data_IF_047263286337
#
_entry.id   IF_047263286337
#
_cell.length_a   1.000
_cell.length_b   1.000
_cell.length_c   1.000
_cell.angle_alpha   90.00
_cell.angle_beta   90.00
_cell.angle_gamma   90.00
#
_symmetry.space_group_name_H-M   'P 1'
#
loop_
_entity.id
_entity.type
_entity.pdbx_description
1 polymer ?
#
# COMPACT_ATOMS: atom_id res chain seq x y z
N UNK A 1 0.27 -19.14 -5.57
CA UNK A 1 0.68 -17.58 -6.32
C UNK A 1 0.87 -16.56 -4.85
N UNK A 2 1.54 -16.00 -4.99
CA UNK A 2 2.07 -14.56 -3.55
C UNK A 2 1.86 -13.56 -4.62
N UNK A 3 0.95 -12.66 -3.65
CA UNK A 3 0.65 -11.04 -3.96
C UNK A 3 1.71 -10.38 -3.51
N UNK A 4 2.10 -9.58 -4.27
CA UNK A 4 3.36 -8.71 -3.70
C UNK A 4 2.48 -7.52 -2.97
N UNK A 5 3.55 -7.26 -1.79
CA UNK A 5 2.97 -6.44 -0.38
C UNK A 5 4.47 -5.34 -0.57
N UNK A 6 4.03 -4.42 -0.73
CA UNK A 6 5.12 -3.41 -0.61
C UNK A 6 4.76 -2.46 0.93
N UNK A 7 5.35 -1.94 1.58
CA UNK A 7 5.04 -1.15 2.64
C UNK A 7 6.58 -0.60 3.66
N UNK A 8 6.58 0.81 4.44
CA UNK A 8 7.53 1.27 5.06
C UNK A 8 8.13 0.09 6.49
N UNK A 9 8.80 0.36 6.35
CA UNK A 9 9.50 -0.59 7.56
C UNK A 9 9.49 0.54 9.17
N UNK A 10 8.34 1.31 8.48
CA UNK A 10 8.51 2.44 10.04
C UNK A 10 7.22 1.37 10.94
N UNK A 11 7.61 1.43 12.61
CA UNK A 11 6.49 0.71 13.76
C UNK A 11 5.29 0.60 13.63
N UNK A 12 4.73 2.11 12.57
CA UNK A 12 3.26 2.12 12.57
C UNK A 12 3.04 1.12 11.75
N UNK A 13 3.71 1.27 10.18
CA UNK A 13 3.10 0.29 8.99
C UNK A 13 3.59 -1.04 9.66
N UNK A 14 4.17 -1.44 10.27
CA UNK A 14 4.34 -2.57 10.47
C UNK A 14 3.44 -3.23 11.30
N UNK A 15 2.93 -2.75 12.66
CA UNK A 15 2.01 -2.97 13.38
C UNK A 15 0.54 -2.80 12.66
N UNK A 16 0.13 -2.23 11.71
CA UNK A 16 -1.10 -1.74 11.19
C UNK A 16 -0.79 -3.28 10.36
N UNK A 17 -0.14 -3.57 9.79
CA UNK A 17 0.19 -4.66 8.57
C UNK A 17 0.28 -6.02 8.88
N UNK A 18 0.53 -6.46 10.49
CA UNK A 18 1.08 -7.35 10.87
C UNK A 18 0.53 -8.63 10.33
N UNK A 19 -0.62 -8.72 10.11
CA UNK A 19 -1.29 -10.07 9.95
C UNK A 19 -0.83 -9.79 8.49
N UNK A 20 -1.17 -9.22 7.73
CA UNK A 20 -0.38 -9.30 6.29
C UNK A 20 0.93 -9.61 5.69
N UNK A 21 1.85 -9.13 6.99
CA UNK A 21 3.28 -9.26 6.67
C UNK A 21 3.97 -10.97 7.45
N UNK A 22 2.89 -11.26 8.32
CA UNK A 22 3.14 -12.85 9.16
C UNK A 22 2.44 -13.97 8.00
N UNK A 23 1.64 -13.46 7.01
CA UNK A 23 0.67 -14.20 5.86
C UNK A 23 1.50 -14.74 4.98
N UNK A 24 1.49 -16.21 4.92
CA UNK A 24 2.76 -16.74 3.74
C UNK A 24 1.87 -16.25 1.89
N UNK A 25 0.78 -15.39 2.38
CA UNK A 25 0.24 -15.08 1.49
C UNK A 25 1.05 -14.18 0.30
N UNK A 26 1.87 -13.62 0.56
CA UNK A 26 2.16 -12.09 0.61
C UNK A 26 4.06 -12.48 0.49
N UNK A 27 4.31 -11.86 -0.76
CA UNK A 27 6.05 -11.53 -0.67
C UNK A 27 5.77 -9.82 -0.58
N UNK A 28 7.05 -9.55 0.47
CA UNK A 28 6.81 -9.08 1.52
C UNK A 28 7.74 -7.74 1.54
N UNK A 29 7.94 -6.40 0.83
CA UNK A 29 8.92 -5.74 0.52
C UNK A 29 8.93 -4.39 1.57
N UNK A 30 9.99 -4.00 2.51
CA UNK A 30 10.04 -3.00 2.93
C UNK A 30 11.04 -1.83 1.98
N UNK A 31 10.58 -0.51 2.39
CA UNK A 31 10.81 0.50 1.21
C UNK A 31 10.63 1.36 1.56
N UNK A 32 11.30 3.06 1.48
CA UNK A 32 11.37 4.17 2.50
C UNK A 32 9.69 4.87 1.02
N UNK A 33 9.35 5.40 1.83
CA UNK A 33 7.99 6.60 1.79
C UNK A 33 8.07 6.78 0.02
N UNK A 34 9.43 7.22 -0.88
CA UNK A 34 9.62 7.80 -1.85
C UNK A 34 9.65 6.96 -2.92
N UNK A 35 10.33 5.50 -2.49
CA UNK A 35 10.27 4.83 -3.06
C UNK A 35 9.05 3.66 -3.25
N UNK A 36 8.30 3.73 -2.53
CA UNK A 36 6.91 3.11 -2.53
C UNK A 36 5.71 4.11 -3.20
N UNK A 37 5.75 5.48 -3.32
CA UNK A 37 4.94 6.25 -3.88
C UNK A 37 5.31 6.12 -5.44
N UNK A 38 6.47 6.32 -5.68
CA UNK A 38 6.82 5.89 -6.99
C UNK A 38 6.60 4.50 -7.88
N UNK A 39 7.07 3.15 -6.84
CA UNK A 39 6.52 1.80 -7.18
C UNK A 39 5.06 2.12 -7.54
N UNK A 40 4.46 2.68 -6.94
CA UNK A 40 2.69 3.18 -6.78
C UNK A 40 2.44 3.67 -7.75
N UNK A 41 3.02 4.80 -8.32
CA UNK A 41 2.94 6.02 -10.00
C UNK A 41 3.06 4.91 -11.11
N UNK A 42 3.93 3.73 -10.97
CA UNK A 42 4.30 2.59 -12.16
C UNK A 42 3.27 1.60 -12.13
N UNK A 43 2.54 1.66 -11.54
CA UNK A 43 1.49 0.03 -11.06
C UNK A 43 1.73 -1.01 -10.50
N UNK A 44 2.66 -1.04 -9.38
CA UNK A 44 3.04 -1.89 -9.03
C UNK A 44 3.46 -1.39 -8.03
N UNK A 45 4.04 -2.56 -6.61
CA UNK A 45 3.18 -3.97 -6.53
C UNK A 45 2.01 -4.58 -6.49
N UNK A 46 1.60 -5.47 -6.25
CA UNK A 46 -0.13 -5.86 -6.29
C UNK A 46 -0.74 -5.29 -4.98
N UNK A 47 0.18 -4.56 -4.14
CA UNK A 47 -0.72 -4.01 -3.25
C UNK A 47 0.62 -3.23 -2.27
N UNK A 48 0.02 -1.40 -2.26
CA UNK A 48 1.68 -0.57 -2.39
C UNK A 48 1.29 -0.28 -0.80
N UNK A 49 1.57 0.33 0.42
CA UNK A 49 1.39 1.68 0.84
C UNK A 49 1.53 3.05 0.17
N UNK A 50 1.06 3.70 0.56
CA UNK A 50 1.45 5.23 -0.63
C UNK A 50 1.28 6.48 0.92
N UNK A 51 1.47 7.75 0.81
CA UNK A 51 1.45 8.96 1.60
C UNK A 51 0.05 9.48 1.39
N UNK A 52 -0.30 10.38 2.08
CA UNK A 52 -1.65 10.98 2.04
C UNK A 52 -1.52 11.68 0.54
N UNK A 53 -0.13 12.66 1.18
CA UNK A 53 0.02 13.32 -0.45
C UNK A 53 -0.22 13.01 -1.86
N UNK A 54 0.31 11.66 -2.10
CA UNK A 54 0.73 10.64 -3.14
C UNK A 54 -1.24 10.37 -3.33
N UNK A 55 -1.72 10.23 -2.57
CA UNK A 55 -3.51 9.60 -3.05
C UNK A 55 -3.99 9.96 -4.57
N UNK A 56 -3.92 11.42 -4.55
CA UNK A 56 -4.61 11.55 -5.86
C UNK A 56 -3.80 11.48 -7.09
N UNK A 57 -2.70 11.09 -6.99
CA UNK A 57 -1.39 10.97 -8.34
C UNK A 57 -2.14 9.64 -8.13
N UNK A 58 -2.26 8.72 -7.42
CA UNK A 58 -2.60 7.05 -7.44
C UNK A 58 -3.80 6.74 -7.78
N UNK A 59 -4.99 7.59 -7.32
CA UNK A 59 -5.80 7.26 -7.44
C UNK A 59 -6.70 7.81 -9.11
N UNK A 60 -6.18 8.95 -10.01
CA UNK A 60 -6.41 9.08 -10.45
C UNK A 60 -5.64 8.52 -12.27
N UNK A 61 -4.49 7.96 -12.02
CA UNK A 61 -3.34 7.78 -12.82
C UNK A 61 -3.26 6.48 -12.84
N UNK A 62 -3.60 5.74 -12.58
CA UNK A 62 -3.66 4.18 -12.09
C UNK A 62 -4.44 3.35 -12.20
N UNK A 63 -4.17 2.06 -12.66
CA UNK A 63 -5.49 1.24 -12.19
C UNK A 63 -5.71 0.74 -10.82
N UNK A 64 -5.57 1.28 -9.55
CA UNK A 64 -5.23 0.51 -7.98
C UNK A 64 -6.62 1.07 -7.83
N UNK A 65 -7.59 0.70 -7.13
CA UNK A 65 -8.17 0.57 -5.80
C UNK A 65 -7.40 1.13 -5.01
N UNK A 66 -8.06 2.67 -4.05
CA UNK A 66 -7.44 3.02 -3.34
C UNK A 66 -8.24 2.83 -1.95
N UNK A 67 -7.81 2.57 -1.04
CA UNK A 67 -8.56 2.14 0.71
C UNK A 67 -7.90 3.11 1.51
N UNK A 68 -8.99 3.71 1.78
CA UNK A 68 -9.02 4.39 3.14
C UNK A 68 -9.48 4.26 4.10
N UNK A 69 -9.13 4.46 5.44
CA UNK A 69 -9.52 3.88 6.65
C UNK A 69 -9.87 5.14 6.99
N UNK A 70 -11.41 5.84 7.40
CA UNK A 70 -12.26 6.42 8.33
C UNK A 70 -12.42 6.28 9.46
N UNK A 71 -11.86 5.51 10.18
CA UNK A 71 -12.45 5.60 12.13
C UNK A 71 -13.80 4.72 12.37
N UNK A 72 -14.02 4.28 11.33
CA UNK A 72 -15.43 3.05 10.93
C UNK A 72 -16.36 2.58 9.54
N UNK A 73 -15.48 3.56 9.01
CA UNK A 73 -15.71 3.09 7.49
C UNK A 73 -14.12 2.86 6.21
N UNK A 74 -14.24 1.75 5.94
CA UNK A 74 -13.52 1.37 4.65
C UNK A 74 -14.22 2.16 3.21
N UNK A 75 -13.48 2.97 2.28
CA UNK A 75 -13.62 3.47 1.28
C UNK A 75 -13.07 3.00 0.37
N UNK A 76 -13.17 2.02 -0.92
CA UNK A 76 -12.51 1.86 -2.14
C UNK A 76 -12.87 2.61 -3.51
N UNK A 77 -11.98 3.00 -3.64
CA UNK A 77 -11.97 4.42 -5.07
C UNK A 77 -11.43 3.09 -5.64
N UNK A 78 -12.25 2.93 -7.12
CA UNK A 78 -11.75 2.28 -8.46
C UNK A 78 -12.67 3.27 -9.21
#
# INVERSE_FOLDING_TARGET
>A
MKYTLAISPCPNDTFIFEHLIASNQYEVSFEDIETLNSLASAGQPDIVKISYAHYFSVAISTSYCVVEEHWDVEWVHC
#
